data_IF_075868562156
#
_entry.id   IF_075868562156
#
_cell.length_a   1.000
_cell.length_b   1.000
_cell.length_c   1.000
_cell.angle_alpha   90.00
_cell.angle_beta   90.00
_cell.angle_gamma   90.00
#
_symmetry.space_group_name_H-M   'P 1'
#
loop_
_entity.id
_entity.type
_entity.pdbx_description
1 polymer ?
#
# COMPACT_ATOMS: atom_id res chain seq x y z
N UNK A 1 1.58 4.99 -23.28
CA UNK A 1 0.40 3.94 -22.36
C UNK A 1 1.63 3.37 -21.72
N UNK A 2 2.38 4.31 -20.69
CA UNK A 2 3.34 3.26 -20.02
C UNK A 2 2.74 1.71 -19.59
N UNK A 3 2.97 0.71 -20.48
CA UNK A 3 2.36 -0.34 -19.14
C UNK A 3 2.95 -0.69 -17.70
N UNK A 4 1.88 -0.90 -16.74
CA UNK A 4 2.47 -1.07 -15.40
C UNK A 4 3.33 -1.98 -15.56
N UNK A 5 4.15 -2.24 -15.08
CA UNK A 5 4.60 -3.72 -14.78
C UNK A 5 4.35 -4.27 -13.41
N UNK A 6 3.51 -5.60 -13.90
CA UNK A 6 3.04 -6.89 -13.16
C UNK A 6 3.83 -6.75 -11.73
N UNK A 7 3.66 -6.69 -10.75
CA UNK A 7 4.65 -7.61 -9.48
C UNK A 7 5.00 -8.84 -10.20
N UNK A 8 5.81 -9.21 -9.77
CA UNK A 8 6.75 -10.36 -9.98
C UNK A 8 7.44 -10.79 -8.65
N UNK A 9 7.42 -12.17 -8.18
CA UNK A 9 8.01 -12.26 -6.82
C UNK A 9 9.48 -12.93 -7.03
N UNK A 10 10.15 -12.20 -5.84
CA UNK A 10 11.40 -12.76 -5.82
C UNK A 10 11.74 -11.53 -4.97
N UNK A 11 13.11 -11.29 -4.35
CA UNK A 11 14.19 -10.40 -3.61
C UNK A 11 14.78 -9.48 -4.83
N UNK A 12 14.53 -7.98 -4.39
CA UNK A 12 14.63 -7.13 -4.44
C UNK A 12 15.11 -5.95 -3.09
N UNK A 13 16.50 -5.69 -4.22
CA UNK A 13 17.87 -4.74 -3.24
C UNK A 13 16.79 -3.48 -3.14
N UNK A 14 16.83 -2.45 -1.80
CA UNK A 14 16.20 -1.41 -1.20
C UNK A 14 17.04 -0.48 -0.98
N UNK A 15 17.50 0.72 -0.28
CA UNK A 15 17.64 1.36 0.12
C UNK A 15 18.35 1.05 1.58
N UNK A 16 17.35 0.46 2.40
CA UNK A 16 17.74 -0.36 3.94
C UNK A 16 17.75 -1.60 3.77
N UNK A 17 18.13 -2.39 2.97
CA UNK A 17 18.13 -4.10 2.78
C UNK A 17 17.33 -4.75 1.68
N UNK A 18 17.14 -5.66 1.76
CA UNK A 18 16.44 -6.82 1.00
C UNK A 18 14.59 -6.03 1.38
N UNK A 19 14.03 -6.45 0.30
CA UNK A 19 12.43 -6.60 0.13
C UNK A 19 12.19 -7.77 -0.96
N UNK A 20 11.36 -8.52 -0.32
CA UNK A 20 10.83 -9.95 -0.41
C UNK A 20 9.59 -9.42 -0.92
N UNK A 21 9.36 -10.15 -2.36
CA UNK A 21 8.17 -10.02 -2.64
C UNK A 21 7.52 -11.39 -2.83
N UNK A 22 6.25 -11.61 -2.26
CA UNK A 22 5.56 -13.65 -2.51
C UNK A 22 4.01 -13.49 -2.78
N UNK A 23 3.93 -13.78 -3.65
CA UNK A 23 2.17 -14.24 -4.15
C UNK A 23 1.57 -15.17 -2.78
N UNK A 24 0.80 -14.63 -2.49
CA UNK A 24 -0.54 -15.42 -1.84
C UNK A 24 -1.29 -16.55 -2.87
N UNK A 25 -1.10 -17.54 -1.84
CA UNK A 25 -0.64 -18.82 -2.37
C UNK A 25 -2.88 -19.20 -2.66
N UNK A 26 -3.39 -19.42 -3.70
CA UNK A 26 -4.76 -18.96 -3.85
C UNK A 26 -5.01 -17.81 -3.99
N UNK A 27 -4.30 -16.69 -4.07
CA UNK A 27 -4.49 -15.09 -4.48
C UNK A 27 -4.03 -14.54 -5.50
N UNK A 28 -3.97 -14.74 -6.57
CA UNK A 28 -2.67 -14.38 -7.51
C UNK A 28 -2.81 -12.81 -7.69
N UNK A 29 -3.83 -11.94 -7.52
CA UNK A 29 -3.46 -10.80 -6.91
C UNK A 29 -2.97 -10.14 -6.19
N UNK A 30 -2.61 -11.11 -5.06
CA UNK A 30 -2.38 -11.28 -3.68
C UNK A 30 -1.16 -11.10 -3.45
N UNK A 31 -0.29 -9.71 -2.69
CA UNK A 31 1.13 -10.24 -2.79
C UNK A 31 1.56 -10.00 -0.96
N UNK A 32 2.56 -10.21 -0.34
CA UNK A 32 3.30 -10.61 0.77
C UNK A 32 4.21 -9.39 0.34
N UNK A 33 4.43 -8.54 1.66
CA UNK A 33 6.05 -7.62 1.14
C UNK A 33 6.74 -8.15 2.30
N UNK A 34 7.76 -8.31 2.42
CA UNK A 34 9.03 -8.76 3.37
C UNK A 34 10.01 -7.82 3.32
N UNK A 35 9.97 -7.28 4.56
CA UNK A 35 11.32 -5.94 4.75
C UNK A 35 12.37 -6.51 5.79
N UNK A 36 13.50 -7.36 5.00
CA UNK A 36 14.43 -7.52 5.93
C UNK A 36 14.02 -8.65 6.73
N UNK A 37 13.18 -10.02 6.00
CA UNK A 37 12.96 -11.17 6.31
C UNK A 37 11.16 -10.72 7.62
N UNK A 38 11.05 -9.47 7.83
CA UNK A 38 9.72 -9.37 8.48
C UNK A 38 8.66 -8.60 7.59
N UNK A 39 7.44 -9.71 7.88
CA UNK A 39 6.08 -9.37 6.95
C UNK A 39 5.59 -8.08 7.52
N UNK A 40 5.82 -6.99 6.31
CA UNK A 40 5.88 -6.13 6.48
C UNK A 40 4.26 -5.26 5.81
N UNK A 41 3.72 -5.47 5.41
CA UNK A 41 2.43 -5.58 4.54
C UNK A 41 1.96 -6.34 3.67
N UNK A 42 0.47 -6.38 3.20
CA UNK A 42 -0.09 -7.19 2.11
C UNK A 42 -0.78 -6.51 1.28
N UNK A 43 -1.39 -6.63 0.41
CA UNK A 43 -1.95 -6.12 -1.03
C UNK A 43 -2.24 -6.90 -1.51
N UNK A 44 -4.01 -6.58 -1.64
CA UNK A 44 -4.74 -7.73 -2.91
C UNK A 44 -5.25 -6.22 -4.25
N UNK A 45 -4.58 -6.77 -5.47
CA UNK A 45 -4.77 -5.49 -6.24
C UNK A 45 -5.70 -5.73 -6.69
N UNK A 46 -6.87 -6.49 -6.58
CA UNK A 46 -8.22 -6.79 -7.16
C UNK A 46 -9.32 -6.15 -6.30
N UNK A 47 -9.20 -5.95 -4.71
CA UNK A 47 -9.73 -5.59 -3.64
C UNK A 47 -8.94 -4.56 -3.18
N UNK A 48 -9.01 -3.39 -2.91
CA UNK A 48 -8.29 -2.36 -2.20
C UNK A 48 -8.75 -1.83 -0.87
N UNK A 49 -9.80 -2.67 -0.50
CA UNK A 49 -10.21 -2.76 1.04
C UNK A 49 -9.91 -3.64 1.68
N UNK A 50 -9.25 -5.07 1.07
CA UNK A 50 -8.63 -6.14 1.51
C UNK A 50 -7.66 -6.03 2.59
N UNK A 51 -7.35 -5.72 4.06
CA UNK A 51 -6.09 -5.40 4.24
C UNK A 51 -6.22 -6.90 5.70
N UNK A 52 -5.07 -7.51 5.16
CA UNK A 52 -5.04 -9.05 5.99
C UNK A 52 -4.36 -8.60 7.57
N UNK A 53 -3.29 -7.55 7.65
CA UNK A 53 -2.95 -7.02 9.11
C UNK A 53 -3.56 -6.62 10.48
N UNK A 54 -4.29 -7.13 11.12
CA UNK A 54 -4.98 -6.75 11.80
C UNK A 54 -4.95 -5.33 12.51
N UNK A 55 -3.17 -4.71 12.88
CA UNK A 55 -3.17 -3.64 13.23
C UNK A 55 -3.52 -2.67 12.42
N UNK A 56 -3.55 -2.88 10.79
CA UNK A 56 -4.05 -1.72 9.65
C UNK A 56 -5.28 -2.11 9.66
N UNK A 57 -6.34 -2.91 9.95
CA UNK A 57 -7.82 -3.17 9.98
C UNK A 57 -8.08 -2.48 10.94
N UNK A 58 -7.55 -2.80 12.11
CA UNK A 58 -8.07 -1.48 13.46
C UNK A 58 -7.96 0.23 13.27
N UNK A 59 -6.51 0.66 12.62
CA UNK A 59 -6.26 1.95 12.34
C UNK A 59 -7.38 2.27 11.00
N UNK A 60 -7.87 1.78 10.01
CA UNK A 60 -8.93 2.11 9.16
C UNK A 60 -10.25 2.07 10.44
N UNK A 61 -10.39 0.68 10.60
CA UNK A 61 -11.67 1.33 11.97
C UNK A 61 -12.02 2.24 12.38
N UNK A 62 -10.79 2.89 13.81
CA UNK A 62 -10.91 3.99 14.18
C UNK A 62 -11.34 5.12 13.34
N UNK A 63 -10.45 5.46 11.83
CA UNK A 63 -11.15 6.51 10.79
C UNK A 63 -12.17 6.76 10.62
N UNK A 64 -12.62 4.94 10.55
CA UNK A 64 -14.13 5.04 10.12
C UNK A 64 -15.46 5.02 10.75
N UNK A 65 -15.05 5.37 12.55
CA UNK A 65 -15.88 5.38 13.26
C UNK A 65 -15.94 7.30 13.67
N UNK A 66 -14.93 7.48 12.77
CA UNK A 66 -14.95 8.95 12.91
C UNK A 66 -15.30 9.94 11.98
N UNK A 67 -15.13 9.36 10.69
CA UNK A 67 -15.29 10.20 9.68
C UNK A 67 -16.37 9.33 8.57
N UNK A 68 -17.27 10.28 8.56
CA UNK A 68 -17.99 9.51 7.38
C UNK A 68 -17.25 9.65 5.92
N UNK A 69 -18.00 9.09 5.15
CA UNK A 69 -17.24 8.77 3.74
C UNK A 69 -17.24 9.83 2.84
N UNK A 70 -18.33 10.82 2.86
CA UNK A 70 -18.00 11.97 2.34
C UNK A 70 -17.19 12.93 2.71
N UNK A 71 -16.23 12.77 3.39
CA UNK A 71 -15.91 14.08 4.00
C UNK A 71 -14.49 13.47 3.06
N UNK A 72 -13.74 14.93 3.08
CA UNK A 72 -12.77 15.24 2.52
C UNK A 72 -11.22 15.15 3.19
N UNK A 73 -10.97 13.44 3.49
CA UNK A 73 -9.35 13.16 4.37
C UNK A 73 -8.42 13.78 3.53
N UNK A 74 -7.58 14.33 4.68
CA UNK A 74 -6.19 14.28 3.87
C UNK A 74 -5.43 13.80 5.38
N UNK A 75 -4.85 12.89 4.74
CA UNK A 75 -4.10 12.04 5.44
C UNK A 75 -2.30 11.68 5.63
N UNK A 76 -1.48 11.68 6.11
CA UNK A 76 0.31 12.05 6.32
C UNK A 76 0.34 10.41 6.88
N UNK A 77 0.79 9.41 5.81
CA UNK A 77 1.39 8.22 6.21
C UNK A 77 2.89 8.16 6.76
N UNK A 78 3.51 7.99 8.10
CA UNK A 78 4.42 8.02 8.00
C UNK A 78 5.12 6.67 8.43
N UNK A 79 5.72 6.33 7.19
CA UNK A 79 6.05 5.03 7.25
C UNK A 79 4.82 4.39 5.87
N UNK A 80 4.84 3.53 4.87
CA UNK A 80 3.92 2.82 4.21
C UNK A 80 3.98 1.71 3.59
N UNK A 81 5.42 1.04 4.01
CA UNK A 81 5.09 -0.41 3.12
C UNK A 81 4.73 -0.37 1.78
N UNK A 82 4.37 -1.19 1.45
CA UNK A 82 3.29 -1.44 0.13
C UNK A 82 2.08 -0.16 -0.03
N UNK A 83 2.09 0.68 0.50
CA UNK A 83 0.70 1.94 0.93
C UNK A 83 -0.72 1.38 0.79
N UNK A 84 -0.45 0.69 1.78
CA UNK A 84 -2.33 -0.67 1.47
C UNK A 84 -2.83 0.16 1.99
N UNK A 85 -2.82 0.74 3.53
CA UNK A 85 -3.82 1.49 4.37
C UNK A 85 -3.90 2.75 3.49
N UNK A 86 -2.97 3.43 3.09
CA UNK A 86 -3.51 4.54 1.99
C UNK A 86 -4.32 4.52 -0.04
N UNK A 87 -3.86 3.39 -0.06
CA UNK A 87 -4.90 2.82 -1.06
C UNK A 87 -6.06 2.47 -0.88
N UNK A 88 -6.56 2.36 0.95
CA UNK A 88 -7.76 1.81 1.36
C UNK A 88 -8.41 2.82 1.55
N UNK A 89 -7.69 4.45 1.81
CA UNK A 89 -8.37 5.02 2.01
C UNK A 89 -8.89 6.02 1.09
N UNK A 90 -7.75 5.58 -0.38
CA UNK A 90 -8.53 6.50 -1.71
C UNK A 90 -9.85 6.04 -1.94
N UNK A 91 -9.76 4.52 -1.82
CA UNK A 91 -10.70 3.24 -2.06
C UNK A 91 -12.39 3.66 -1.37
N UNK A 92 -11.81 3.74 -0.14
CA UNK A 92 -12.79 4.17 0.96
C UNK A 92 -13.93 5.65 1.09
N UNK A 93 -12.94 6.77 0.59
CA UNK A 93 -12.87 8.12 1.00
C UNK A 93 -12.76 8.78 0.05
N UNK A 94 -12.97 8.57 -1.66
CA UNK A 94 -13.18 9.02 -2.81
C UNK A 94 -12.16 10.66 -3.22
N UNK A 95 -12.60 11.44 -1.98
CA UNK A 95 -11.96 12.26 -2.33
C UNK A 95 -10.41 12.90 -1.84
N UNK A 96 -10.25 11.89 -0.84
CA UNK A 96 -9.04 11.77 0.06
C UNK A 96 -8.12 11.61 -0.52
N UNK A 97 -7.24 12.79 0.42
CA UNK A 97 -5.90 12.82 -0.14
C UNK A 97 -4.81 12.34 0.82
N UNK A 98 -3.96 11.39 0.01
CA UNK A 98 -3.10 10.55 1.02
C UNK A 98 -1.59 11.19 0.41
N UNK A 99 -0.41 11.48 1.28
CA UNK A 99 0.62 11.73 1.62
C UNK A 99 1.19 10.58 2.50
N UNK A 100 2.57 10.11 2.11
CA UNK A 100 3.17 8.53 2.40
C UNK A 100 4.68 9.20 2.31
N UNK A 101 5.20 9.36 3.37
CA UNK A 101 6.51 9.75 3.40
C UNK A 101 7.17 8.17 4.05
N UNK A 102 8.22 7.82 3.17
CA UNK A 102 8.57 6.69 2.87
C UNK A 102 10.30 6.51 3.27
N UNK A 103 11.01 6.50 3.79
CA UNK A 103 12.19 6.42 4.12
C UNK A 103 13.01 5.74 3.33
N UNK A 104 12.65 4.85 2.44
CA UNK A 104 13.22 3.57 1.75
C UNK A 104 12.94 4.44 0.16
N UNK A 105 13.86 4.82 -0.30
CA UNK A 105 13.70 5.66 -1.51
C UNK A 105 13.34 4.50 -2.98
N UNK A 106 14.47 3.32 -2.65
CA UNK A 106 13.79 2.72 -3.78
C UNK A 106 12.65 1.45 -3.46
N UNK A 107 12.29 1.45 -2.32
CA UNK A 107 11.13 0.52 -2.15
C UNK A 107 9.94 1.68 -2.67
N UNK A 108 10.38 2.88 -2.30
CA UNK A 108 8.79 3.62 -2.84
C UNK A 108 8.86 3.70 -4.28
N UNK A 109 9.37 3.71 -5.38
CA UNK A 109 9.78 3.17 -6.73
C UNK A 109 9.21 1.86 -6.82
N UNK A 110 9.38 1.02 -6.18
CA UNK A 110 9.06 -0.01 -6.45
C UNK A 110 7.87 -0.55 -6.06
N UNK A 111 7.11 -0.04 -5.32
CA UNK A 111 6.09 0.18 -4.69
C UNK A 111 5.03 0.87 -5.87
N UNK A 112 5.09 1.94 -6.41
CA UNK A 112 4.78 2.57 -7.22
C UNK A 112 4.45 2.05 -8.43
N UNK A 113 5.42 1.09 -8.64
CA UNK A 113 5.60 0.59 -10.39
C UNK A 113 4.63 -0.92 -10.18
N UNK A 114 5.03 -1.62 -9.43
CA UNK A 114 4.53 -2.70 -9.21
C UNK A 114 3.21 -2.73 -9.14
N UNK A 115 2.36 -1.70 -8.15
CA UNK A 115 0.58 -2.33 -7.22
C UNK A 115 -0.05 -1.60 -7.84
N UNK A 116 0.35 -0.38 -9.22
CA UNK A 116 -0.99 0.26 -9.70
C UNK A 116 -0.89 1.57 -8.84
N UNK A 117 -0.62 1.99 -7.84
CA UNK A 117 -1.17 2.39 -6.79
C UNK A 117 -2.12 4.16 -7.30
N UNK A 118 -3.17 4.38 -7.08
CA UNK A 118 -3.81 5.89 -7.36
C UNK A 118 -2.66 7.13 -7.62
N UNK A 119 -2.90 8.11 -8.54
CA UNK A 119 -2.13 8.82 -9.07
C UNK A 119 -2.15 10.13 -7.61
N UNK A 120 -0.61 11.36 -7.71
CA UNK A 120 -1.12 12.29 -6.85
C UNK A 120 -2.41 13.15 -7.56
N UNK A 121 -3.38 13.75 -6.86
CA UNK A 121 -3.01 13.65 -5.47
C UNK A 121 -3.57 12.78 -4.79
N UNK A 122 -4.40 11.96 -5.11
CA UNK A 122 -5.15 11.14 -3.88
C UNK A 122 -4.02 9.94 -3.27
N UNK A 123 -2.70 9.50 -3.80
CA UNK A 123 -1.79 9.48 -3.73
C UNK A 123 -0.71 9.37 -3.67
N UNK A 124 0.35 10.23 -3.10
CA UNK A 124 1.53 10.55 -3.24
C UNK A 124 2.80 9.53 -2.35
N UNK A 125 3.63 9.22 -2.73
CA UNK A 125 4.84 8.74 -1.90
C UNK A 125 6.49 9.74 -2.47
#
# INVERSE_FOLDING_TARGET
MKVVAKPVAGEYKIDSGLAELEVEPGSPNSWLLKINGMQSSHIDLADPLRLDFEYMRWMVSLIEDRWGTDQRLRALHLGGGACSVARYLVAKYLESRNAVVEIDGQLAVYVREWFGLPKAPLLKI
#
